data_IF_188360081919
#
_entry.id   IF_188360081919
#
_cell.length_a   1.000
_cell.length_b   1.000
_cell.length_c   1.000
_cell.angle_alpha   90.00
_cell.angle_beta   90.00
_cell.angle_gamma   90.00
#
_symmetry.space_group_name_H-M   'P 1'
#
loop_
_entity.id
_entity.type
_entity.pdbx_description
1 polymer ?
#
# COMPACT_ATOMS: atom_id res chain seq x y z
N UNK A 1 10.50 11.78 3.56
CA UNK A 1 9.25 12.09 3.82
C UNK A 1 8.46 10.45 4.08
N UNK A 2 7.43 10.16 5.28
CA UNK A 2 7.13 9.02 5.03
C UNK A 2 5.31 9.25 3.95
N UNK A 3 4.92 7.73 4.10
CA UNK A 3 3.90 7.92 2.94
C UNK A 3 2.34 8.12 4.43
N UNK A 4 1.23 8.54 3.68
CA UNK A 4 0.41 9.13 4.03
C UNK A 4 -1.25 8.48 3.60
N UNK A 5 -2.22 8.43 3.96
CA UNK A 5 -3.47 7.56 3.16
C UNK A 5 -3.27 8.27 1.47
N UNK A 6 -3.03 9.21 1.04
CA UNK A 6 -3.89 9.42 -0.18
C UNK A 6 -2.31 9.05 -1.10
N UNK A 7 -1.58 8.61 -0.37
CA UNK A 7 -0.26 7.40 -1.31
C UNK A 7 -0.64 5.98 -1.43
N UNK A 8 -2.01 5.77 -0.76
CA UNK A 8 -2.51 4.24 -0.77
C UNK A 8 -3.63 4.44 -1.49
N UNK A 9 -3.79 3.34 -2.27
CA UNK A 9 -5.40 2.91 -2.73
C UNK A 9 -5.52 1.26 -2.47
N UNK A 10 -6.61 1.03 -1.72
CA UNK A 10 -7.84 -0.39 -2.06
C UNK A 10 -7.93 -0.39 -3.22
N UNK A 11 -7.13 -1.58 -3.22
CA UNK A 11 -7.75 -2.09 -5.01
C UNK A 11 -9.24 -3.17 -5.10
N UNK A 12 -8.63 -3.76 -3.44
CA UNK A 12 -10.14 -4.88 -3.34
C UNK A 12 -9.78 -5.32 -2.34
N UNK A 13 -11.01 -5.98 -1.54
CA UNK A 13 -11.63 -5.95 -0.27
C UNK A 13 -12.10 -7.27 -0.83
N UNK A 14 -11.49 -8.72 -0.42
CA UNK A 14 -12.35 -9.90 -0.22
C UNK A 14 -12.29 -10.95 1.43
N UNK A 15 -13.08 -11.54 1.55
CA UNK A 15 -13.04 -12.81 2.44
C UNK A 15 -12.03 -13.84 2.20
N UNK A 16 -11.02 -14.14 3.10
CA UNK A 16 -10.63 -14.79 3.15
C UNK A 16 -10.13 -16.23 4.28
N UNK A 17 -10.58 -17.60 4.12
CA UNK A 17 -10.55 -17.87 5.21
C UNK A 17 -11.88 -17.36 6.86
N UNK A 18 -12.82 -16.69 6.35
CA UNK A 18 -13.19 -15.87 7.50
C UNK A 18 -12.71 -14.52 7.82
N UNK A 19 -11.29 -14.51 7.27
CA UNK A 19 -11.05 -13.00 7.10
C UNK A 19 -11.09 -12.08 6.13
N UNK A 20 -11.46 -10.36 6.87
CA UNK A 20 -11.70 -9.21 5.59
C UNK A 20 -10.06 -9.38 5.14
N UNK A 21 -9.59 -9.41 4.00
CA UNK A 21 -8.50 -9.18 3.57
C UNK A 21 -8.76 -7.87 2.16
N UNK A 22 -7.32 -7.37 2.20
CA UNK A 22 -7.47 -5.76 1.70
C UNK A 22 -6.35 -5.68 0.75
N UNK A 23 -6.19 -5.80 -0.32
CA UNK A 23 -5.46 -5.41 -1.23
C UNK A 23 -5.35 -3.84 -0.92
N UNK A 24 -4.18 -3.09 -0.64
CA UNK A 24 -3.64 -1.75 -0.90
C UNK A 24 -2.42 -1.31 -1.54
N UNK A 25 -2.78 -0.68 -3.10
CA UNK A 25 -1.56 -0.26 -3.72
C UNK A 25 -0.71 0.93 -3.13
N UNK A 26 0.42 1.01 -2.67
CA UNK A 26 1.48 2.23 -3.53
C UNK A 26 0.84 2.98 -4.49
N UNK A 27 0.12 3.95 -4.27
CA UNK A 27 -0.14 4.89 -5.98
C UNK A 27 0.93 5.26 -6.84
N UNK A 28 0.75 5.14 -8.03
CA UNK A 28 1.75 5.09 -8.71
C UNK A 28 3.00 3.68 -9.29
N UNK A 29 2.81 2.73 -8.01
CA UNK A 29 3.95 1.57 -8.01
C UNK A 29 3.28 0.54 -8.39
N UNK A 30 3.48 -0.66 -8.96
CA UNK A 30 3.23 -1.86 -8.63
C UNK A 30 3.18 -2.76 -7.46
N UNK A 31 3.70 -1.82 -6.16
CA UNK A 31 3.50 -2.63 -4.94
C UNK A 31 2.11 -2.84 -4.27
N UNK A 32 1.67 -4.23 -3.93
CA UNK A 32 0.12 -4.03 -3.12
C UNK A 32 1.08 -5.03 -1.84
N UNK A 33 0.51 -4.18 -0.79
CA UNK A 33 0.61 -4.35 0.20
C UNK A 33 -1.24 -5.59 0.65
N UNK A 34 -0.95 -6.64 1.22
CA UNK A 34 -2.17 -7.64 1.66
C UNK A 34 -2.22 -7.21 3.02
N UNK A 35 -3.46 -6.77 3.50
CA UNK A 35 -3.80 -6.30 5.17
C UNK A 35 -5.07 -7.47 5.16
N UNK A 36 -5.10 -7.67 6.73
CA UNK A 36 -6.35 -8.34 7.15
C UNK A 36 -6.87 -7.13 8.12
N UNK A 37 -7.83 -6.44 8.13
CA UNK A 37 -8.43 -5.96 8.56
C UNK A 37 -10.05 -5.72 8.66
N UNK A 38 -10.77 -5.23 9.56
CA UNK A 38 -12.37 -5.72 9.49
C UNK A 38 -12.75 -4.02 9.10
N UNK A 39 -11.98 -3.38 8.99
CA UNK A 39 -13.03 -1.90 8.54
C UNK A 39 -11.71 -1.12 7.35
N UNK A 40 -11.71 -0.31 6.59
CA UNK A 40 -11.09 0.38 5.62
C UNK A 40 -10.14 1.33 6.74
N UNK A 41 -10.23 2.01 7.51
CA UNK A 41 -9.07 2.73 8.32
C UNK A 41 -8.24 2.12 9.00
N UNK A 42 -8.82 0.99 9.64
CA UNK A 42 -7.58 0.01 10.21
C UNK A 42 -7.02 -0.42 9.12
N UNK A 43 -7.40 -0.89 7.63
CA UNK A 43 -6.33 -1.27 6.81
C UNK A 43 -5.17 0.10 6.38
N UNK A 44 -5.81 1.15 6.36
CA UNK A 44 -4.49 2.06 6.18
C UNK A 44 -3.68 2.34 6.99
N UNK A 45 -4.62 1.92 8.44
CA UNK A 45 -3.14 2.11 9.23
C UNK A 45 -2.30 1.42 9.44
N UNK A 46 -2.54 0.27 9.09
CA UNK A 46 -1.93 -0.94 8.81
C UNK A 46 -1.01 -1.22 7.97
N UNK A 47 -1.48 -0.92 6.88
CA UNK A 47 -0.70 -0.73 5.96
C UNK A 47 0.31 0.75 5.86
N UNK A 48 -0.09 1.56 6.37
CA UNK A 48 1.18 3.02 6.58
C UNK A 48 2.10 2.38 7.99
N UNK A 49 1.65 1.61 8.59
CA UNK A 49 2.63 0.93 9.84
C UNK A 49 3.83 -0.07 9.03
N UNK A 50 3.12 -0.98 8.06
CA UNK A 50 4.10 -2.07 7.50
C UNK A 50 4.90 -1.43 6.55
N UNK A 51 4.47 0.03 5.96
CA UNK A 51 5.14 0.51 5.08
C UNK A 51 6.49 1.54 5.80
N UNK A 52 6.21 2.24 6.71
CA UNK A 52 7.38 2.41 7.85
C UNK A 52 7.91 1.60 8.51
N UNK A 53 7.93 0.14 8.44
CA UNK A 53 8.65 -0.98 9.22
C UNK A 53 9.46 -1.62 8.17
N UNK A 54 8.94 -1.40 6.56
CA UNK A 54 9.53 -1.55 5.47
C UNK A 54 10.84 -0.43 5.09
N UNK A 55 10.56 0.83 5.69
CA UNK A 55 11.54 1.68 4.88
C UNK A 55 11.10 2.34 3.44
N UNK A 56 9.36 1.95 3.15
CA UNK A 56 8.98 2.98 2.11
C UNK A 56 8.60 3.96 1.85
N UNK A 57 9.95 5.03 2.41
CA UNK A 57 9.47 6.43 2.19
C UNK A 57 9.03 7.05 0.78
N UNK A 58 8.60 8.17 0.59
CA UNK A 58 7.48 9.00 -0.48
C UNK A 58 9.12 8.53 -1.07
N UNK A 59 10.33 9.12 -0.95
CA UNK A 59 11.64 9.33 -2.00
C UNK A 59 11.93 7.95 -3.23
N UNK A 60 12.10 6.86 -1.75
CA UNK A 60 12.19 5.66 -2.25
C UNK A 60 11.08 5.04 -3.50
N UNK A 61 9.31 5.55 -3.20
CA UNK A 61 8.27 5.62 -4.28
C UNK A 61 8.87 6.30 -5.11
N UNK A 62 8.98 7.54 -5.09
CA UNK A 62 9.37 8.16 -6.51
C UNK A 62 10.69 8.03 -7.16
N UNK A 63 11.56 7.14 -6.70
CA UNK A 63 12.78 6.69 -7.32
C UNK A 63 12.03 4.97 -8.33
N UNK A 64 11.38 4.45 -7.55
CA UNK A 64 10.79 3.41 -7.99
C UNK A 64 9.34 3.69 -9.32
N UNK A 65 8.48 4.61 -8.87
CA UNK A 65 7.83 5.38 -9.54
C UNK A 65 8.35 5.89 -11.18
N UNK A 66 9.82 6.35 -11.28
CA UNK A 66 10.22 7.07 -12.26
C UNK A 66 11.17 5.43 -13.49
N UNK A 67 11.63 4.63 -12.37
CA UNK A 67 12.21 2.92 -13.31
C UNK A 67 10.86 2.62 -13.62
N UNK A 68 9.66 2.62 -13.21
CA UNK A 68 8.84 1.71 -14.16
C UNK A 68 8.43 2.46 -15.37
N UNK A 69 8.35 4.25 -15.26
CA UNK A 69 7.70 4.83 -16.43
C UNK A 69 9.36 4.52 -17.57
N UNK A 70 10.22 4.60 -17.14
CA UNK A 70 11.21 4.70 -18.30
C UNK A 70 11.10 2.88 -19.19
N UNK A 71 10.39 2.66 -18.53
CA UNK A 71 10.19 0.88 -19.20
C UNK A 71 8.96 0.99 -19.99
N UNK A 72 8.22 1.87 -20.16
CA UNK A 72 6.64 1.90 -20.52
C UNK A 72 6.87 2.53 -21.81
#
# INVERSE_FOLDING_TARGET
MELSKKDLLIKEKYVFLGQMRYRIQVVGTNIILNISAENDDEAYEKALNMTRKMGLTKDIVNIIKNRIQERL
#
